data_IF_335230227328
#
_entry.id   IF_335230227328
#
_cell.length_a   1.000
_cell.length_b   1.000
_cell.length_c   1.000
_cell.angle_alpha   90.00
_cell.angle_beta   90.00
_cell.angle_gamma   90.00
#
_symmetry.space_group_name_H-M   'P 1'
#
loop_
_entity.id
_entity.type
_entity.pdbx_description
1 polymer ?
#
# COMPACT_ATOMS: atom_id res chain seq x y z
N UNK A 1 -6.17 6.43 12.29
CA UNK A 1 -6.42 7.73 11.64
C UNK A 1 -5.16 8.00 12.32
N UNK A 2 -4.36 8.37 13.11
CA UNK A 2 -3.39 8.63 13.59
C UNK A 2 -2.34 8.10 12.48
N UNK A 3 -2.11 7.04 12.85
CA UNK A 3 -1.34 6.16 11.87
C UNK A 3 -1.35 5.89 10.43
N UNK A 4 -2.26 6.46 9.73
CA UNK A 4 -2.60 6.33 8.44
C UNK A 4 -2.25 7.74 7.93
N UNK A 5 -2.34 8.44 8.93
CA UNK A 5 -2.31 10.36 8.62
C UNK A 5 -0.35 10.47 8.74
N UNK A 6 0.28 9.93 9.42
CA UNK A 6 1.80 9.87 9.77
C UNK A 6 2.41 9.40 8.43
N UNK A 7 1.93 8.03 8.60
CA UNK A 7 2.80 6.98 6.87
C UNK A 7 2.32 7.91 5.68
N UNK A 8 1.17 8.36 5.67
CA UNK A 8 0.84 9.57 4.28
C UNK A 8 1.72 10.32 4.30
N UNK A 9 2.37 10.97 4.70
CA UNK A 9 3.32 12.06 5.17
C UNK A 9 5.04 11.25 5.23
N UNK A 10 5.10 10.36 5.89
CA UNK A 10 6.35 9.94 5.72
C UNK A 10 6.86 8.96 4.66
N UNK A 11 5.91 7.74 4.07
CA UNK A 11 6.03 6.97 2.99
C UNK A 11 4.83 6.58 2.57
N UNK A 12 4.41 6.79 1.37
CA UNK A 12 3.12 6.28 0.76
C UNK A 12 3.03 4.85 0.26
N UNK A 13 4.05 4.39 0.02
CA UNK A 13 4.32 2.41 -0.08
C UNK A 13 4.21 1.96 1.20
N UNK A 14 4.34 2.26 2.28
CA UNK A 14 3.61 1.70 3.60
C UNK A 14 2.46 2.76 4.15
N UNK A 15 1.79 3.55 3.74
CA UNK A 15 0.71 3.85 3.88
C UNK A 15 -0.41 3.34 3.77
N UNK A 16 -0.15 2.43 1.62
CA UNK A 16 -1.34 1.62 0.85
C UNK A 16 -1.22 0.53 1.61
N UNK A 17 0.28 -0.29 2.11
CA UNK A 17 -0.11 -1.24 2.52
C UNK A 17 -0.59 -1.30 4.11
N UNK A 18 -0.56 -0.64 4.53
CA UNK A 18 -1.42 -0.12 6.41
C UNK A 18 -3.06 0.01 5.33
N UNK A 19 -3.18 0.49 4.54
CA UNK A 19 -4.57 0.81 4.26
C UNK A 19 -5.49 -0.71 4.19
N UNK A 20 -4.83 -0.98 2.70
CA UNK A 20 -5.19 -2.61 2.74
C UNK A 20 -5.58 -3.29 4.18
N UNK A 21 -4.39 -3.41 5.06
CA UNK A 21 -4.79 -4.13 6.12
C UNK A 21 -5.89 -3.79 6.74
N UNK A 22 -6.21 -2.22 7.11
CA UNK A 22 -7.22 -1.85 7.25
C UNK A 22 -8.48 -2.26 6.71
N UNK A 23 -8.51 -1.63 5.28
CA UNK A 23 -9.38 -2.90 4.66
C UNK A 23 -9.59 -3.91 4.88
N UNK A 24 -8.62 -5.06 4.86
CA UNK A 24 -8.84 -6.62 5.14
C UNK A 24 -9.24 -6.88 6.58
N UNK A 25 -9.10 -5.32 8.27
CA UNK A 25 -9.63 -6.00 9.11
C UNK A 25 -10.71 -5.40 9.47
N UNK A 26 -11.69 -4.31 8.24
CA UNK A 26 -12.79 -4.27 7.84
C UNK A 26 -14.11 -5.29 7.53
N UNK A 27 -13.58 -5.85 6.58
CA UNK A 27 -13.89 -7.45 5.79
C UNK A 27 -13.73 -7.80 7.29
N UNK A 28 -12.73 -8.59 8.05
CA UNK A 28 -13.07 -9.56 8.96
C UNK A 28 -14.13 -9.09 9.80
N UNK A 29 -14.74 -7.79 10.29
CA UNK A 29 -15.17 -7.47 11.05
C UNK A 29 -16.78 -7.88 10.48
N UNK A 30 -16.80 -8.02 9.35
CA UNK A 30 -17.99 -8.13 8.24
C UNK A 30 -18.72 -6.75 7.87
N UNK A 31 -17.74 -5.36 8.19
CA UNK A 31 -18.03 -4.08 7.70
C UNK A 31 -18.94 -3.70 8.80
N UNK A 32 -19.10 -4.36 9.98
CA UNK A 32 -19.91 -3.97 11.08
C UNK A 32 -19.22 -2.86 12.18
N UNK A 33 -19.45 -2.14 12.03
CA UNK A 33 -18.92 -0.55 12.43
C UNK A 33 -19.09 -0.86 14.28
N UNK A 34 -20.39 -1.14 15.02
CA UNK A 34 -20.30 -1.82 16.27
C UNK A 34 -19.47 -3.06 16.76
N UNK A 35 -19.06 -4.31 15.69
CA UNK A 35 -18.34 -4.89 15.43
C UNK A 35 -16.59 -4.60 16.00
N UNK A 36 -16.75 -3.43 14.74
CA UNK A 36 -14.72 -2.61 14.77
C UNK A 36 -14.64 -1.52 15.66
N UNK A 37 -15.82 -1.05 16.38
CA UNK A 37 -15.55 -0.71 17.68
C UNK A 37 -15.00 -1.23 19.05
N UNK A 38 -15.45 -2.41 18.83
CA UNK A 38 -15.37 -3.94 19.88
C UNK A 38 -14.39 -3.90 20.12
N UNK A 39 -13.78 -4.62 18.53
CA UNK A 39 -12.51 -5.69 18.30
C UNK A 39 -11.23 -4.43 18.03
N UNK A 40 -11.43 -3.45 17.52
CA UNK A 40 -10.82 -2.47 17.12
C UNK A 40 -9.88 -1.51 17.99
N UNK A 41 -11.10 -0.69 18.24
CA UNK A 41 -11.07 0.64 18.66
C UNK A 41 -10.93 0.77 20.41
N UNK A 42 -11.82 0.01 20.96
CA UNK A 42 -11.96 0.00 22.83
C UNK A 42 -10.38 -0.90 23.12
N UNK A 43 -9.88 -1.91 22.49
CA UNK A 43 -8.47 -2.46 22.93
C UNK A 43 -7.44 -1.23 23.04
N UNK A 44 -8.12 0.10 21.99
CA UNK A 44 -6.68 1.07 22.25
C UNK A 44 -6.89 1.58 23.56
N UNK A 45 -8.17 1.71 24.15
CA UNK A 45 -8.10 2.72 25.07
C UNK A 45 -7.92 4.07 25.46
N UNK A 46 -8.17 4.08 24.29
CA UNK A 46 -8.01 6.11 24.07
C UNK A 46 -8.87 6.74 24.73
N UNK A 47 -8.52 8.17 25.21
CA UNK A 47 -9.66 9.24 25.76
C UNK A 47 -10.93 9.62 24.70
N UNK A 48 -11.82 9.23 25.60
CA UNK A 48 -13.10 9.95 24.92
C UNK A 48 -13.11 10.57 23.20
N UNK A 49 -12.79 11.58 23.47
CA UNK A 49 -12.61 12.20 22.05
C UNK A 49 -12.06 11.96 20.90
N UNK A 50 -10.35 11.11 21.42
CA UNK A 50 -10.34 10.63 20.31
C UNK A 50 -10.71 8.87 19.82
N UNK A 51 -11.16 8.49 21.34
CA UNK A 51 -12.15 6.99 20.91
C UNK A 51 -13.10 7.65 19.28
N UNK A 52 -13.39 8.83 19.69
CA UNK A 52 -14.94 9.28 18.89
C UNK A 52 -14.29 9.33 17.61
N UNK A 53 -13.21 10.11 17.39
CA UNK A 53 -12.55 10.27 16.36
C UNK A 53 -12.19 8.90 15.25
N UNK A 54 -11.65 8.07 16.33
CA UNK A 54 -10.97 7.12 15.52
C UNK A 54 -12.35 5.95 15.51
N UNK A 55 -13.67 5.67 15.96
CA UNK A 55 -14.78 5.27 15.40
C UNK A 55 -15.56 5.62 14.59
N UNK A 56 -15.54 7.03 14.35
CA UNK A 56 -15.88 7.93 13.16
C UNK A 56 -15.31 7.80 11.71
N UNK A 57 -13.80 7.55 11.70
CA UNK A 57 -13.20 7.15 10.96
C UNK A 57 -13.18 5.86 10.06
N UNK A 58 -13.13 4.85 10.82
CA UNK A 58 -13.97 3.30 10.43
C UNK A 58 -14.92 3.69 10.00
N UNK A 59 -16.31 4.72 10.45
CA UNK A 59 -17.38 4.24 10.19
C UNK A 59 -17.50 5.13 8.48
N UNK A 60 -16.56 5.72 8.47
CA UNK A 60 -16.78 6.88 7.10
C UNK A 60 -15.79 5.56 6.15
N UNK A 61 -15.10 4.93 6.34
CA UNK A 61 -14.33 3.36 5.73
C UNK A 61 -15.25 2.26 5.59
N UNK A 62 -16.07 1.94 6.56
CA UNK A 62 -16.90 1.46 5.83
C UNK A 62 -18.51 1.40 5.41
N UNK A 63 -18.28 2.92 5.15
CA UNK A 63 -19.67 3.45 4.35
C UNK A 63 -18.70 3.22 2.96
N UNK A 64 -17.71 3.86 2.56
CA UNK A 64 -16.99 3.94 1.19
C UNK A 64 -16.91 2.88 0.61
N UNK A 65 -16.39 1.77 1.39
CA UNK A 65 -16.13 0.34 1.09
C UNK A 65 -17.93 -0.27 0.45
N UNK A 66 -18.97 -0.05 0.90
CA UNK A 66 -20.21 -0.29 0.48
C UNK A 66 -20.64 0.18 -0.41
N UNK A 67 -20.21 1.47 -0.48
CA UNK A 67 -20.31 2.16 -1.54
C UNK A 67 -19.79 2.08 -2.83
N UNK A 68 -18.60 1.19 -2.71
CA UNK A 68 -17.85 1.05 -3.80
C UNK A 68 -17.72 -0.59 -4.36
N UNK A 69 -18.61 -1.03 -3.46
CA UNK A 69 -18.77 -2.68 -4.02
C UNK A 69 -17.85 -3.36 -3.00
N UNK A 70 -17.04 -3.42 -2.63
CA UNK A 70 -15.26 -3.50 -2.09
C UNK A 70 -15.56 -4.25 -0.69
N UNK A 71 -16.47 -4.61 -0.10
CA UNK A 71 -17.03 -5.34 0.90
C UNK A 71 -16.09 -6.69 1.07
N UNK A 72 -16.28 -7.52 -0.11
CA UNK A 72 -15.31 -8.92 -0.21
C UNK A 72 -14.32 -8.88 -0.69
N UNK A 73 -13.97 -7.58 -1.41
CA UNK A 73 -12.95 -8.08 -2.38
C UNK A 73 -12.20 -6.38 -3.46
N UNK A 74 -10.77 -6.50 -3.72
CA UNK A 74 -10.96 -5.49 -4.22
C UNK A 74 -10.29 -4.19 -3.02
N UNK A 75 -10.10 -3.08 -3.51
CA UNK A 75 -9.36 -1.83 -2.51
C UNK A 75 -10.07 -0.91 -3.08
N UNK A 76 -10.32 -0.07 -1.79
CA UNK A 76 -11.31 1.29 -2.09
C UNK A 76 -10.16 2.18 -2.93
N UNK A 77 -11.07 3.35 -4.15
CA UNK A 77 -10.88 4.07 -5.16
C UNK A 77 -9.44 5.12 -4.38
N UNK A 78 -9.97 5.47 -3.30
CA UNK A 78 -8.48 6.26 -2.91
C UNK A 78 -7.43 6.04 -2.52
N UNK A 79 -7.46 4.39 -2.33
CA UNK A 79 -6.45 3.87 -2.97
C UNK A 79 -5.40 3.38 -3.88
N UNK A 80 -6.30 2.93 -4.87
CA UNK A 80 -6.64 2.98 -6.22
C UNK A 80 -5.61 4.06 -6.92
N UNK A 81 -6.18 5.34 -6.33
CA UNK A 81 -5.57 6.28 -7.19
C UNK A 81 -4.06 6.56 -6.68
N UNK A 82 -3.39 6.03 -5.47
CA UNK A 82 -2.29 6.17 -5.17
C UNK A 82 -1.41 5.20 -5.89
N UNK A 83 -2.25 3.66 -6.71
CA UNK A 83 -1.55 3.27 -7.14
C UNK A 83 -1.04 3.76 -8.79
N UNK A 84 -2.13 4.58 -9.41
CA UNK A 84 -2.19 5.07 -10.90
C UNK A 84 -1.23 6.23 -10.32
N UNK A 85 -1.33 7.26 -9.15
CA UNK A 85 0.39 8.32 -9.08
C UNK A 85 1.24 7.99 -9.37
N UNK A 86 1.57 6.56 -8.45
CA UNK A 86 2.88 5.97 -8.55
C UNK A 86 3.05 5.29 -9.61
N UNK A 87 2.23 4.43 -10.39
CA UNK A 87 2.96 4.44 -11.71
C UNK A 87 2.68 5.94 -12.86
N UNK A 88 2.25 6.53 -12.70
CA UNK A 88 2.70 7.58 -13.70
C UNK A 88 3.71 8.15 -13.28
N UNK A 89 4.34 8.65 -11.82
CA UNK A 89 5.94 9.01 -11.57
C UNK A 89 6.91 8.17 -11.99
N UNK A 90 6.78 6.65 -12.25
CA UNK A 90 7.15 5.69 -12.30
C UNK A 90 7.21 5.71 -13.80
N UNK A 91 6.50 6.24 -14.45
CA UNK A 91 7.06 6.47 -15.74
C UNK A 91 7.54 7.33 -16.39
N UNK A 92 7.77 8.62 -15.13
CA UNK A 92 8.50 9.90 -16.00
C UNK A 92 9.92 9.46 -15.14
N UNK A 93 10.19 8.84 -14.22
CA UNK A 93 11.25 8.33 -13.95
C UNK A 93 12.03 7.81 -14.55
N UNK A 94 11.21 6.98 -15.50
CA UNK A 94 11.84 5.86 -16.04
C UNK A 94 12.62 6.79 -17.47
N UNK A 95 11.48 7.77 -17.92
CA UNK A 95 12.16 8.22 -19.20
C UNK A 95 12.93 9.65 -18.96
N UNK A 96 13.22 10.17 -17.59
CA UNK A 96 14.40 11.13 -17.37
C UNK A 96 15.90 10.06 -17.30
N UNK A 97 16.78 10.82 -17.56
CA UNK A 97 18.30 10.55 -17.55
C UNK A 97 18.47 10.57 -16.36
N UNK A 98 18.23 12.21 -15.54
CA UNK A 98 17.76 12.34 -14.33
C UNK A 98 18.58 10.79 -12.98
N UNK A 99 17.30 9.74 -13.25
CA UNK A 99 17.54 9.06 -12.06
C UNK A 99 17.89 7.74 -12.35
N UNK A 100 19.52 7.21 -12.91
CA UNK A 100 19.51 6.04 -13.25
C UNK A 100 19.91 5.35 -11.86
N UNK A 101 19.91 5.43 -11.04
CA UNK A 101 19.94 4.30 -9.56
C UNK A 101 18.57 4.02 -9.37
N UNK A 102 17.13 5.07 -10.02
CA UNK A 102 15.74 4.32 -9.95
C UNK A 102 15.77 3.30 -10.89
N UNK A 103 16.48 3.57 -12.04
CA UNK A 103 15.85 2.96 -13.25
C UNK A 103 16.45 1.17 -12.85
N UNK A 104 18.14 1.38 -12.53
CA UNK A 104 19.02 -0.01 -12.14
C UNK A 104 17.99 -0.43 -11.01
N UNK A 105 17.61 0.15 -10.21
CA UNK A 105 16.82 -0.80 -9.24
C UNK A 105 15.47 -1.45 -10.01
N UNK A 106 14.68 -0.64 -10.35
CA UNK A 106 13.53 -1.22 -11.40
C UNK A 106 13.95 -2.66 -12.44
N UNK A 107 14.98 -2.31 -13.13
CA UNK A 107 15.65 -3.44 -13.64
C UNK A 107 16.39 -4.55 -12.97
N UNK A 108 16.11 -4.52 -11.77
CA UNK A 108 17.08 -5.56 -11.02
C UNK A 108 15.69 -6.27 -10.58
N UNK A 109 14.55 -5.46 -9.94
CA UNK A 109 13.59 -6.00 -9.72
C UNK A 109 12.38 -6.66 -11.19
N UNK A 110 12.81 -6.14 -12.02
CA UNK A 110 12.13 -6.43 -13.38
C UNK A 110 11.73 -8.30 -13.35
N UNK A 111 12.51 -9.21 -13.27
CA UNK A 111 12.27 -10.59 -13.24
C UNK A 111 11.76 -11.16 -12.25
N UNK A 112 11.04 -10.53 -11.37
CA UNK A 112 10.41 -10.90 -10.09
C UNK A 112 8.73 -10.20 -10.65
N UNK A 113 9.04 -8.67 -10.99
CA UNK A 113 7.53 -8.53 -11.60
C UNK A 113 6.92 -9.15 -12.81
N UNK A 114 7.84 -9.56 -13.25
CA UNK A 114 7.35 -10.37 -14.38
C UNK A 114 6.95 -12.00 -14.11
N UNK A 115 7.77 -13.11 -13.55
CA UNK A 115 6.95 -13.62 -12.42
C UNK A 115 5.79 -13.42 -12.06
N UNK A 116 5.26 -12.71 -11.13
CA UNK A 116 4.41 -12.15 -10.11
C UNK A 116 3.33 -11.93 -11.10
N UNK A 117 3.13 -11.02 -12.41
CA UNK A 117 2.45 -10.80 -13.28
C UNK A 117 2.07 -12.21 -13.94
N UNK A 118 2.74 -13.24 -14.17
CA UNK A 118 2.39 -14.62 -14.76
C UNK A 118 1.47 -15.37 -13.71
N UNK A 119 2.18 -15.12 -12.28
CA UNK A 119 0.84 -16.11 -11.82
C UNK A 119 -0.10 -15.23 -10.95
N UNK A 120 -0.44 -13.73 -11.01
CA UNK A 120 -1.61 -12.92 -10.34
C UNK A 120 -2.52 -12.57 -11.50
N UNK A 121 -2.25 -12.69 -12.75
CA UNK A 121 -3.20 -12.13 -13.96
C UNK A 121 -2.58 -11.41 -14.57
N UNK A 122 -3.07 -11.02 -15.76
CA UNK A 122 -2.28 -10.07 -16.77
C UNK A 122 -3.14 -8.61 -16.36
N UNK A 123 -4.50 -8.42 -15.64
CA UNK A 123 -4.83 -7.77 -15.46
C UNK A 123 -4.85 -6.24 -14.62
N UNK A 124 -3.67 -6.73 -13.83
CA UNK A 124 -3.54 -5.88 -12.64
C UNK A 124 -1.80 -5.15 -13.44
N UNK A 125 -1.74 -4.13 -12.77
CA UNK A 125 -0.89 -3.05 -13.32
C UNK A 125 0.91 -3.49 -12.55
N UNK A 126 1.85 -3.53 -12.87
CA UNK A 126 2.99 -4.01 -12.64
C UNK A 126 3.76 -3.21 -10.71
N UNK A 127 3.19 -2.31 -10.32
CA UNK A 127 3.28 -2.05 -8.96
C UNK A 127 1.98 -2.61 -8.27
N UNK A 128 0.80 -2.69 -8.89
CA UNK A 128 -0.40 -3.02 -7.94
C UNK A 128 0.33 -5.00 -7.64
N UNK A 129 0.66 -5.56 -8.87
CA UNK A 129 1.55 -6.78 -8.10
C UNK A 129 2.44 -6.57 -7.65
N UNK A 130 3.49 -5.78 -7.22
CA UNK A 130 4.78 -5.54 -6.60
C UNK A 130 3.90 -5.38 -5.09
N UNK A 131 2.61 -4.52 -4.80
CA UNK A 131 2.50 -4.21 -3.59
C UNK A 131 1.61 -5.07 -3.29
N UNK A 132 0.51 -6.01 -4.01
CA UNK A 132 -0.16 -7.39 -3.61
C UNK A 132 1.46 -8.52 -3.02
N UNK A 133 2.30 -8.66 -3.71
CA UNK A 133 3.48 -9.18 -3.27
C UNK A 133 3.92 -8.94 -1.98
N UNK A 134 4.08 -7.63 -1.94
CA UNK A 134 4.68 -7.31 -0.70
C UNK A 134 3.72 -6.94 0.43
N UNK A 135 2.63 -7.34 0.47
CA UNK A 135 1.12 -7.39 1.34
C UNK A 135 0.92 -9.12 1.96
N UNK A 136 1.25 -9.65 0.88
CA UNK A 136 0.89 -11.10 0.94
C UNK A 136 1.93 -11.43 2.11
N UNK A 137 3.70 -11.56 1.57
CA UNK A 137 4.39 -11.72 2.50
C UNK A 137 4.72 -11.12 3.78
N UNK A 138 4.20 -9.66 3.77
CA UNK A 138 3.58 -9.23 5.61
C UNK A 138 2.93 -9.89 5.86
N UNK A 139 1.69 -10.55 5.53
CA UNK A 139 0.71 -10.89 6.02
C UNK A 139 0.97 -12.66 6.14
N UNK A 140 2.04 -13.27 5.86
CA UNK A 140 2.35 -14.69 5.69
C UNK A 140 3.43 -14.25 7.23
N UNK A 141 4.55 -13.07 7.02
CA UNK A 141 5.26 -12.82 8.48
C UNK A 141 4.31 -12.41 9.53
N UNK A 142 3.15 -11.84 9.61
CA UNK A 142 2.07 -11.63 10.63
C UNK A 142 1.49 -12.92 11.24
N UNK A 143 1.79 -14.00 10.28
CA UNK A 143 0.77 -15.12 10.72
C UNK A 143 2.27 -16.69 11.32
N UNK A 144 3.66 -15.92 11.05
CA UNK A 144 4.80 -16.62 11.58
C UNK A 144 4.88 -17.80 10.87
N UNK A 145 4.67 -17.56 9.65
CA UNK A 145 4.82 -18.22 8.64
C UNK A 145 6.02 -18.07 7.67
N UNK A 146 6.78 -19.00 7.34
CA UNK A 146 8.56 -18.73 6.97
C UNK A 146 8.32 -18.74 5.76
N UNK A 147 9.10 -17.53 5.46
CA UNK A 147 9.47 -17.07 3.28
C UNK A 147 10.57 -17.53 2.91
N UNK A 148 10.29 -18.74 2.08
CA UNK A 148 11.71 -19.30 1.43
C UNK A 148 12.71 -18.17 0.82
N UNK A 149 14.19 -18.47 0.94
CA UNK A 149 14.81 -17.74 0.10
C UNK A 149 15.03 -17.12 -0.46
N UNK A 150 14.62 -17.65 -1.66
CA UNK A 150 14.36 -17.01 -3.27
C UNK A 150 13.05 -15.90 -3.30
N UNK A 151 11.94 -16.19 -2.66
CA UNK A 151 11.25 -15.19 -2.20
C UNK A 151 11.41 -14.01 -1.59
N UNK A 152 12.45 -14.30 -0.44
CA UNK A 152 13.16 -12.99 0.32
C UNK A 152 14.06 -12.30 -1.02
N UNK A 153 15.15 -12.70 -1.17
CA UNK A 153 15.53 -12.20 -2.60
C UNK A 153 14.94 -11.08 -3.07
N UNK A 154 13.64 -12.12 -4.12
CA UNK A 154 13.55 -11.63 -4.72
C UNK A 154 12.37 -10.19 -4.20
N UNK A 155 11.87 -10.39 -2.89
CA UNK A 155 11.26 -9.23 -2.36
C UNK A 155 11.76 -8.14 -2.39
N UNK A 156 13.26 -8.71 -1.65
CA UNK A 156 14.15 -7.17 -1.01
C UNK A 156 14.23 -6.31 -2.72
N UNK A 157 14.64 -6.83 -3.95
CA UNK A 157 14.39 -5.86 -4.30
C UNK A 157 13.64 -5.07 -5.02
N UNK A 158 12.20 -5.37 -4.98
CA UNK A 158 11.04 -5.35 -4.99
C UNK A 158 10.86 -4.12 -4.09
N UNK A 159 10.78 -4.86 -3.01
CA UNK A 159 11.26 -3.64 -1.71
C UNK A 159 12.00 -2.21 -1.98
N UNK A 160 13.26 -2.19 -2.53
CA UNK A 160 14.12 -1.23 -2.63
C UNK A 160 13.53 -0.28 -3.91
N UNK A 161 13.17 -0.75 -4.84
CA UNK A 161 12.27 -0.51 -5.94
C UNK A 161 11.51 0.63 -5.87
N UNK A 162 10.14 0.13 -4.76
CA UNK A 162 9.07 0.54 -4.30
C UNK A 162 9.22 1.49 -3.27
N UNK A 163 10.10 1.36 -2.24
CA UNK A 163 10.98 2.46 -1.43
C UNK A 163 11.22 3.71 -2.20
N UNK A 164 12.16 3.53 -3.36
CA UNK A 164 12.70 4.33 -3.65
C UNK A 164 11.81 5.23 -4.63
N UNK A 165 10.44 4.70 -5.38
CA UNK A 165 9.48 5.35 -6.07
C UNK A 165 8.61 6.20 -4.77
N UNK A 166 8.80 5.88 -3.68
CA UNK A 166 7.97 5.98 -2.53
C UNK A 166 8.86 7.29 -2.14
N UNK A 167 9.85 7.52 -2.03
CA UNK A 167 10.91 8.56 -2.24
C UNK A 167 11.01 9.60 -2.40
N UNK A 168 10.51 9.71 -3.60
CA UNK A 168 10.38 10.12 -4.82
C UNK A 168 9.12 10.85 -5.14
N UNK A 169 8.16 9.92 -4.64
CA UNK A 169 6.95 10.56 -4.60
C UNK A 169 6.79 11.73 -3.67
N UNK A 170 6.89 11.77 -2.45
CA UNK A 170 7.06 12.35 -1.16
C UNK A 170 8.01 13.87 -1.80
N UNK A 171 9.40 13.56 -2.35
CA UNK A 171 9.64 14.49 -3.07
C UNK A 171 9.36 15.47 -4.07
N UNK A 172 8.43 14.85 -5.07
CA UNK A 172 7.35 15.41 -5.61
C UNK A 172 6.08 16.32 -5.24
N UNK A 173 5.72 15.48 -3.84
CA UNK A 173 4.74 16.09 -3.49
C UNK A 173 5.34 17.60 -2.13
N UNK A 174 6.15 17.73 -2.44
CA UNK A 174 6.97 18.56 -1.58
C UNK A 174 7.76 19.91 -2.45
N UNK A 175 7.35 19.39 -3.81
CA UNK A 175 7.92 20.44 -4.82
C UNK A 175 9.42 20.01 -5.39
N UNK A 176 10.30 19.23 -4.52
CA UNK A 176 11.58 19.61 -4.27
C UNK A 176 12.47 17.77 -5.55
N UNK A 177 11.06 17.57 -6.34
CA UNK A 177 11.57 16.49 -7.50
C UNK A 177 11.51 17.45 -8.90
N UNK A 178 13.17 18.07 -9.58
CA UNK A 178 13.26 18.26 -11.12
C UNK A 178 13.10 16.75 -11.77
N UNK A 179 12.12 16.93 -12.71
CA UNK A 179 12.09 15.63 -13.55
C UNK A 179 12.61 16.33 -15.24
N UNK A 180 12.06 17.52 -15.41
CA UNK A 180 12.36 17.81 -16.24
C UNK A 180 13.59 18.04 -16.85
N UNK A 181 13.98 17.80 -18.57
CA UNK A 181 15.06 17.58 -18.92
C UNK A 181 15.12 19.82 -19.10
#
# INVERSE_FOLDING_TARGET
MYIAKKLREESISEYLLYMWQVEDMIRANGCDIDKLEQTVVVPYNLPEEQHAELTEWYANLVEMMRLEGVEQSGHLQINKNIIIALTDLHIRLMHSQKFPFYQAAYYKALPFIVELRAKGGQEKSELENCFDALYGVWMLRLQRKEVGKETATALADIVKFVGLLSDYYTKERAGELDIEE
#
